data_IF_718116507628
#
_entry.id   IF_718116507628
#
_cell.length_a   1.000
_cell.length_b   1.000
_cell.length_c   1.000
_cell.angle_alpha   90.00
_cell.angle_beta   90.00
_cell.angle_gamma   90.00
#
_symmetry.space_group_name_H-M   'P 1'
#
loop_
_entity.id
_entity.type
_entity.pdbx_description
1 polymer ?
#
# COMPACT_ATOMS: atom_id res chain seq x y z
N UNK A 1 -2.34 23.11 -14.54
CA UNK A 1 -2.39 22.84 -12.95
C UNK A 1 -1.04 22.90 -12.68
N UNK A 2 -0.97 23.80 -10.89
CA UNK A 2 0.52 24.04 -10.88
C UNK A 2 0.35 23.09 -9.70
N UNK A 3 2.02 22.58 -9.87
CA UNK A 3 2.81 21.60 -8.92
C UNK A 3 2.58 22.15 -7.73
N UNK A 4 2.61 21.89 -6.79
CA UNK A 4 3.02 21.99 -4.92
C UNK A 4 4.11 22.34 -4.86
N UNK A 5 4.87 23.20 -4.36
CA UNK A 5 6.04 23.82 -3.84
C UNK A 5 6.23 23.35 -2.40
N UNK A 6 7.60 23.18 -2.10
CA UNK A 6 7.99 22.73 -1.00
C UNK A 6 7.64 23.91 0.30
N UNK A 7 7.30 23.09 1.40
CA UNK A 7 6.46 24.11 2.12
C UNK A 7 7.49 24.06 3.55
N UNK A 8 7.60 25.44 4.20
CA UNK A 8 8.28 25.58 5.60
C UNK A 8 7.54 24.62 6.48
N UNK A 9 6.70 24.92 6.46
CA UNK A 9 5.55 24.55 7.86
C UNK A 9 4.63 23.34 7.55
N UNK A 10 4.68 23.14 6.35
CA UNK A 10 3.47 21.46 6.02
C UNK A 10 4.15 20.83 5.50
N UNK A 11 4.30 19.37 6.54
CA UNK A 11 4.93 18.39 6.10
C UNK A 11 4.19 17.42 5.38
N UNK A 12 2.49 17.48 5.33
CA UNK A 12 1.56 17.02 5.16
C UNK A 12 1.80 17.41 3.03
N UNK A 13 1.93 18.65 2.92
CA UNK A 13 2.05 19.35 1.53
C UNK A 13 3.48 18.54 1.16
N UNK A 14 4.15 18.93 2.04
CA UNK A 14 5.68 18.61 1.28
C UNK A 14 5.50 16.34 0.79
N UNK A 15 4.98 15.91 1.75
CA UNK A 15 4.90 14.50 1.11
C UNK A 15 3.80 14.29 0.14
N UNK A 16 2.98 15.31 -0.17
CA UNK A 16 2.38 14.97 -1.33
C UNK A 16 3.25 15.32 -2.69
N UNK A 17 3.75 16.45 -2.26
CA UNK A 17 4.99 17.51 -3.59
C UNK A 17 5.90 16.60 -3.96
N UNK A 18 6.51 15.68 -2.97
CA UNK A 18 7.82 14.85 -3.29
C UNK A 18 7.03 13.76 -4.00
N UNK A 19 5.90 13.28 -3.74
CA UNK A 19 5.79 11.94 -4.58
C UNK A 19 5.72 11.97 -5.46
N UNK A 20 6.32 11.34 -6.91
CA UNK A 20 6.28 10.68 -7.74
C UNK A 20 6.37 9.46 -8.71
N UNK A 21 4.95 8.86 -9.00
CA UNK A 21 5.03 7.41 -9.33
C UNK A 21 6.01 6.89 -10.40
N UNK A 22 6.47 6.20 -10.92
CA UNK A 22 7.82 5.58 -11.50
C UNK A 22 7.34 4.56 -12.33
N UNK A 23 6.40 4.95 -13.35
CA UNK A 23 6.06 3.48 -14.20
C UNK A 23 7.10 2.45 -14.41
N UNK A 24 7.28 1.33 -14.07
CA UNK A 24 7.81 0.01 -14.52
C UNK A 24 8.40 -0.54 -15.80
N UNK A 25 9.64 -0.68 -15.80
CA UNK A 25 10.29 -1.75 -16.51
C UNK A 25 11.00 -2.89 -16.20
N UNK A 26 11.31 -3.69 -17.19
CA UNK A 26 11.54 -4.88 -16.89
C UNK A 26 12.67 -4.76 -16.07
N UNK A 27 13.75 -4.28 -16.49
CA UNK A 27 15.18 -3.33 -15.79
C UNK A 27 14.97 -3.37 -14.18
N UNK A 28 14.09 -2.82 -13.69
CA UNK A 28 13.99 -2.80 -12.44
C UNK A 28 13.62 -3.59 -11.33
N UNK A 29 13.76 -5.33 -11.91
CA UNK A 29 13.42 -6.29 -11.34
C UNK A 29 12.35 -6.69 -10.69
N UNK A 30 12.01 -7.59 -9.15
CA UNK A 30 11.23 -8.05 -8.51
C UNK A 30 10.77 -6.96 -8.23
N UNK A 31 12.10 -6.36 -7.23
CA UNK A 31 11.89 -5.72 -6.22
C UNK A 31 11.36 -4.32 -7.04
N UNK A 32 11.39 -3.58 -8.16
CA UNK A 32 10.45 -2.31 -8.47
C UNK A 32 8.82 -3.15 -9.19
N UNK A 33 8.77 -4.50 -9.52
CA UNK A 33 7.41 -4.71 -9.87
C UNK A 33 6.44 -4.79 -8.21
N UNK A 34 7.24 -5.17 -7.08
CA UNK A 34 6.45 -5.29 -5.68
C UNK A 34 5.86 -3.69 -5.74
N UNK A 35 7.36 -2.96 -5.39
CA UNK A 35 6.85 -1.54 -5.68
C UNK A 35 5.72 -0.96 -5.97
N UNK A 36 5.73 -1.37 -7.87
CA UNK A 36 5.06 -0.40 -8.56
C UNK A 36 3.46 -0.98 -8.36
N UNK A 37 3.19 -2.68 -8.01
CA UNK A 37 1.84 -3.10 -8.21
C UNK A 37 1.14 -2.38 -7.02
N UNK A 38 1.61 -2.50 -5.78
CA UNK A 38 1.54 -1.63 -4.50
C UNK A 38 1.02 -0.28 -4.67
N UNK A 39 1.71 0.59 -5.14
CA UNK A 39 1.88 2.00 -5.88
C UNK A 39 0.14 1.94 -6.61
N UNK A 40 -0.14 1.05 -7.42
CA UNK A 40 -0.78 1.20 -8.56
C UNK A 40 -1.88 1.05 -7.79
N UNK A 41 -2.09 -0.36 -6.87
CA UNK A 41 -3.53 -0.90 -6.48
C UNK A 41 -3.72 0.50 -5.06
N UNK A 42 -2.72 1.04 -4.50
CA UNK A 42 -3.23 1.88 -3.14
C UNK A 42 -3.60 3.49 -4.13
N UNK A 43 -2.61 3.98 -5.01
CA UNK A 43 -3.40 5.34 -5.20
C UNK A 43 -4.71 5.09 -5.83
N UNK A 44 -5.00 4.11 -6.89
CA UNK A 44 -6.58 3.70 -7.26
C UNK A 44 -7.56 3.55 -6.15
N UNK A 45 -7.50 2.87 -4.81
CA UNK A 45 -8.24 3.06 -3.77
C UNK A 45 -8.28 4.44 -3.15
N UNK A 46 -7.65 5.70 -3.54
CA UNK A 46 -7.09 6.94 -3.15
C UNK A 46 -7.72 7.64 -3.69
N UNK A 47 -7.98 7.06 -4.90
CA UNK A 47 -9.00 7.88 -6.30
C UNK A 47 -9.83 9.13 -5.85
N UNK A 48 -10.60 8.64 -5.17
CA UNK A 48 -11.37 9.41 -4.50
C UNK A 48 -11.30 10.38 -3.99
N UNK A 49 -10.03 10.35 -2.72
CA UNK A 49 -9.65 11.44 -1.64
C UNK A 49 -8.60 12.27 -2.49
N UNK A 50 -8.00 11.75 -3.40
CA UNK A 50 -7.20 12.28 -3.81
C UNK A 50 -7.93 13.24 -5.38
N UNK A 51 -8.94 13.51 -6.05
CA UNK A 51 -9.60 14.20 -6.95
C UNK A 51 -10.28 14.95 -5.89
N UNK A 52 -10.80 15.08 -5.05
CA UNK A 52 -11.40 15.32 -3.97
C UNK A 52 -10.44 16.78 -3.20
N UNK A 53 -9.29 16.40 -3.62
CA UNK A 53 -8.29 17.34 -2.45
C UNK A 53 -7.85 18.19 -3.65
N UNK A 54 -7.94 17.63 -5.06
CA UNK A 54 -7.30 18.85 -5.92
C UNK A 54 -8.58 19.40 -6.21
N UNK A 55 -9.94 19.08 -6.11
CA UNK A 55 -10.95 19.81 -5.92
C UNK A 55 -11.22 21.07 -5.13
N UNK A 56 -10.29 20.81 -3.39
CA UNK A 56 -10.39 21.67 -2.78
C UNK A 56 -8.87 22.79 -2.72
N UNK A 57 -7.99 21.99 -3.36
CA UNK A 57 -6.79 22.83 -3.24
C UNK A 57 -6.59 23.51 -4.34
N UNK A 58 -6.79 23.14 -5.69
CA UNK A 58 -6.38 23.34 -7.20
C UNK A 58 -5.38 23.09 -7.65
N UNK A 59 -4.67 21.71 -6.29
CA UNK A 59 -3.45 21.14 -7.05
C UNK A 59 -3.46 19.95 -7.64
N UNK A 60 -2.75 20.06 -8.98
CA UNK A 60 -2.35 18.40 -9.74
C UNK A 60 -1.98 17.28 -8.18
N UNK A 61 -2.95 16.41 -8.20
CA UNK A 61 -2.88 15.23 -7.25
C UNK A 61 -1.91 14.05 -7.73
N UNK A 62 -1.02 13.52 -7.47
CA UNK A 62 -0.64 12.29 -7.85
C UNK A 62 -1.76 10.85 -8.06
N UNK A 63 -1.54 10.13 -9.39
CA UNK A 63 -2.44 9.84 -9.74
C UNK A 63 -1.67 8.09 -10.10
N UNK A 64 -1.94 7.13 -9.95
CA UNK A 64 -1.38 5.64 -10.63
C UNK A 64 -0.38 5.78 -12.06
N UNK A 65 -0.82 6.63 -12.94
CA UNK A 65 -0.26 6.85 -14.28
C UNK A 65 0.39 5.63 -14.62
N UNK A 66 -0.74 4.96 -14.88
CA UNK A 66 -0.54 3.25 -15.69
C UNK A 66 -1.48 3.43 -17.15
N UNK A 67 -0.64 2.90 -17.78
CA UNK A 67 -1.40 2.31 -19.29
C UNK A 67 -1.28 0.49 -19.28
N UNK A 68 -2.50 0.35 -20.14
CA UNK A 68 -2.42 -1.14 -20.32
C UNK A 68 -1.22 -1.73 -20.62
N UNK A 69 -0.03 -0.97 -21.27
CA UNK A 69 0.61 -1.77 -21.65
C UNK A 69 1.59 -2.23 -20.35
N UNK A 70 1.73 -1.64 -19.84
CA UNK A 70 2.97 -1.37 -18.42
C UNK A 70 2.07 -2.54 -17.23
N UNK A 71 0.60 -2.16 -17.54
CA UNK A 71 -0.12 -3.23 -16.58
C UNK A 71 0.23 -4.87 -17.63
N UNK A 72 0.40 -4.66 -18.46
CA UNK A 72 0.56 -6.13 -19.52
C UNK A 72 2.28 -6.86 -19.01
N UNK A 73 3.28 -5.75 -18.92
CA UNK A 73 4.14 -6.22 -18.69
C UNK A 73 4.48 -6.64 -16.96
N UNK A 74 4.21 -6.25 -16.27
CA UNK A 74 3.67 -6.20 -14.47
C UNK A 74 2.92 -7.25 -14.41
N UNK A 75 1.72 -8.22 -15.04
CA UNK A 75 1.61 -9.36 -14.96
C UNK A 75 2.32 -10.30 -15.65
N UNK A 76 2.65 -10.40 -16.96
CA UNK A 76 3.96 -10.90 -17.06
C UNK A 76 4.92 -11.46 -16.16
N UNK A 77 5.52 -10.19 -15.81
CA UNK A 77 6.21 -10.40 -14.22
C UNK A 77 5.69 -11.04 -13.18
N UNK A 78 4.64 -10.81 -13.02
CA UNK A 78 4.41 -11.63 -11.49
C UNK A 78 3.93 -12.91 -12.01
N UNK A 79 3.23 -13.28 -13.01
CA UNK A 79 2.98 -14.68 -13.36
C UNK A 79 4.37 -15.63 -13.38
N UNK A 80 5.45 -14.72 -13.81
CA UNK A 80 7.09 -15.56 -13.69
C UNK A 80 6.85 -15.75 -12.65
N UNK A 81 7.02 -14.68 -11.31
CA UNK A 81 7.06 -15.00 -9.85
C UNK A 81 6.48 -15.88 -9.15
N UNK A 82 5.06 -15.80 -9.58
CA UNK A 82 4.52 -16.92 -9.10
C UNK A 82 4.44 -18.55 -9.41
N UNK A 83 5.17 -18.86 -10.65
CA UNK A 83 5.20 -19.86 -11.03
C UNK A 83 6.50 -20.65 -10.35
N UNK A 84 7.66 -19.60 -10.16
CA UNK A 84 8.90 -19.65 -9.67
C UNK A 84 8.45 -20.05 -8.66
N UNK A 85 7.96 -19.29 -7.47
CA UNK A 85 7.40 -19.97 -6.16
C UNK A 85 6.37 -20.99 -6.06
N UNK A 86 6.15 -20.97 -6.91
CA UNK A 86 5.00 -22.85 -7.17
C UNK A 86 5.73 -23.78 -6.95
N UNK A 87 7.22 -23.53 -8.12
CA UNK A 87 8.16 -24.76 -8.36
C UNK A 87 8.64 -25.03 -6.65
N UNK A 88 9.02 -24.15 -5.78
CA UNK A 88 9.29 -24.37 -4.67
C UNK A 88 8.56 -24.72 -3.45
N UNK A 89 7.27 -24.80 -4.28
CA UNK A 89 6.59 -25.42 -3.03
C UNK A 89 6.15 -27.05 -3.21
N UNK A 90 6.18 -27.49 -4.96
CA UNK A 90 6.23 -28.39 -5.40
C UNK A 90 7.14 -29.30 -5.13
N UNK A 91 8.66 -28.51 -5.19
CA UNK A 91 9.92 -29.33 -4.38
C UNK A 91 9.82 -29.61 -2.98
N UNK A 92 9.33 -28.26 -2.04
CA UNK A 92 9.36 -28.82 -0.49
C UNK A 92 8.84 -29.84 0.03
N UNK A 93 7.30 -30.20 -1.10
CA UNK A 93 6.01 -30.99 -0.78
C UNK A 93 6.34 -32.29 -0.97
N UNK A 94 8.10 -32.47 -2.01
CA UNK A 94 8.55 -34.13 -2.24
C UNK A 94 9.75 -33.97 -1.38
N UNK A 95 9.89 -32.85 -0.36
CA UNK A 95 11.07 -33.31 0.68
C UNK A 95 9.71 -33.74 2.09
N UNK A 96 8.95 -33.31 2.13
CA UNK A 96 7.80 -33.89 3.27
C UNK A 96 7.42 -35.85 2.74
N UNK A 97 6.85 -35.65 2.10
CA UNK A 97 6.66 -37.08 1.34
C UNK A 97 8.01 -38.03 1.56
N UNK A 98 9.06 -37.45 1.01
CA UNK A 98 10.35 -38.51 1.15
C UNK A 98 10.99 -38.54 2.55
N UNK A 99 10.66 -37.66 3.69
CA UNK A 99 11.02 -37.98 4.60
C UNK A 99 9.74 -38.56 5.72
N UNK A 100 8.63 -38.72 5.50
CA UNK A 100 7.35 -39.09 5.46
C UNK A 100 7.88 -40.51 5.59
N UNK A 101 7.76 -41.16 4.21
CA UNK A 101 8.30 -42.43 3.66
C UNK A 101 9.15 -43.40 4.43
N UNK A 102 10.58 -42.24 4.55
CA UNK A 102 11.63 -42.85 5.18
C UNK A 102 11.68 -42.90 6.45
N UNK A 103 10.55 -41.91 7.54
CA UNK A 103 10.52 -42.15 8.72
C UNK A 103 9.66 -43.51 9.36
N UNK A 104 8.30 -43.72 8.07
CA UNK A 104 7.28 -44.76 8.06
C UNK A 104 8.21 -46.45 8.10
N UNK A 105 9.67 -45.85 7.11
CA UNK A 105 10.54 -47.65 6.62
C UNK A 105 10.97 -47.71 7.99
N UNK A 106 11.46 -47.13 8.30
CA UNK A 106 12.59 -46.89 9.49
C UNK A 106 11.84 -47.19 10.82
N UNK A 107 10.39 -46.89 10.98
CA UNK A 107 9.30 -47.69 12.56
C UNK A 107 9.20 -49.29 12.01
N UNK A 108 9.06 -49.51 10.43
CA UNK A 108 8.75 -50.67 10.66
C UNK A 108 9.84 -52.09 10.87
N UNK A 109 11.70 -51.58 10.35
CA UNK A 109 12.32 -52.12 10.32
C UNK A 109 13.26 -52.46 11.93
N UNK A 110 12.31 -52.21 13.45
CA UNK A 110 12.97 -52.39 14.34
C UNK A 110 13.36 -53.45 14.91
N UNK A 111 14.60 -53.15 15.37
CA UNK A 111 15.24 -54.66 15.36
C UNK A 111 15.27 -54.69 16.77
N UNK A 112 15.29 -56.15 17.54
CA UNK A 112 15.17 -56.68 18.71
C UNK A 112 16.47 -56.44 20.09
N UNK A 113 17.74 -56.37 19.49
CA UNK A 113 18.74 -55.97 20.47
C UNK A 113 18.75 -54.60 21.08
N UNK A 114 19.71 -54.60 21.75
CA UNK A 114 19.57 -53.91 23.12
C UNK A 114 20.79 -52.73 22.62
N UNK A 115 21.69 -52.96 21.69
CA UNK A 115 22.75 -51.79 21.43
C UNK A 115 21.96 -51.39 19.75
N UNK A 116 21.65 -52.17 19.09
CA UNK A 116 20.89 -51.60 17.93
C UNK A 116 19.95 -50.36 18.14
N UNK A 117 19.35 -51.01 19.31
CA UNK A 117 17.84 -49.86 19.46
C UNK A 117 18.15 -48.46 20.17
N UNK A 118 19.33 -48.26 20.48
CA UNK A 118 19.74 -46.81 20.99
C UNK A 118 20.60 -46.42 19.45
N UNK A 119 21.42 -46.57 18.79
CA UNK A 119 21.56 -46.59 17.73
C UNK A 119 20.28 -45.78 16.48
N UNK A 120 19.34 -47.23 16.66
CA UNK A 120 17.87 -46.97 16.08
C UNK A 120 17.01 -45.72 16.51
N UNK A 121 16.80 -45.22 17.74
CA UNK A 121 16.09 -44.26 18.48
C UNK A 121 17.33 -42.95 17.96
N UNK A 122 18.60 -42.56 18.01
CA UNK A 122 19.19 -41.59 17.20
C UNK A 122 18.27 -41.24 15.79
N UNK A 123 19.05 -42.39 15.11
CA UNK A 123 18.21 -42.19 13.71
C UNK A 123 16.82 -41.82 13.21
N UNK A 124 15.80 -42.57 14.18
CA UNK A 124 14.69 -41.79 14.46
C UNK A 124 14.77 -40.19 15.11
N UNK A 125 15.23 -40.13 15.99
CA UNK A 125 14.72 -38.92 16.43
C UNK A 125 15.53 -37.79 15.14
N UNK A 126 16.33 -38.31 14.69
CA UNK A 126 17.45 -36.80 13.52
C UNK A 126 16.05 -37.17 12.04
N UNK A 127 15.48 -38.16 11.85
CA UNK A 127 14.73 -38.33 10.88
C UNK A 127 13.30 -37.94 11.21
N UNK A 128 12.96 -37.53 12.38
CA UNK A 128 11.88 -37.23 12.59
C UNK A 128 12.22 -35.22 12.70
N UNK A 129 13.04 -34.70 13.37
CA UNK A 129 13.57 -33.89 12.98
C UNK A 129 13.82 -32.85 11.42
N UNK A 130 14.49 -34.06 10.44
CA UNK A 130 13.73 -33.63 9.00
C UNK A 130 12.86 -33.36 8.34
N UNK A 131 11.95 -34.15 9.40
CA UNK A 131 10.78 -34.32 8.43
C UNK A 131 10.16 -32.88 9.21
N UNK A 132 10.02 -32.71 10.52
CA UNK A 132 9.53 -31.39 11.26
C UNK A 132 10.30 -30.31 10.05
N UNK A 133 11.80 -29.91 10.36
CA UNK A 133 11.84 -29.35 8.88
C UNK A 133 11.31 -28.86 7.68
N UNK A 134 10.91 -30.12 7.07
CA UNK A 134 11.18 -30.52 5.41
C UNK A 134 9.42 -29.62 5.87
N UNK A 135 8.46 -30.05 6.92
CA UNK A 135 7.29 -29.90 6.74
C UNK A 135 6.78 -28.05 7.27
N UNK A 136 7.59 -27.27 7.93
CA UNK A 136 8.43 -25.89 7.84
C UNK A 136 8.30 -25.28 6.95
N UNK A 137 9.47 -25.83 5.91
CA UNK A 137 9.91 -25.77 4.80
C UNK A 137 8.98 -25.07 4.29
N UNK A 138 8.05 -26.58 3.42
CA UNK A 138 6.88 -26.40 2.94
C UNK A 138 5.65 -25.60 3.20
N UNK A 139 5.29 -25.46 4.57
CA UNK A 139 4.51 -24.14 4.29
C UNK A 139 5.07 -22.71 4.46
N UNK A 140 6.17 -22.64 4.96
CA UNK A 140 6.42 -21.26 4.30
C UNK A 140 6.70 -21.18 2.79
N UNK A 141 7.01 -22.29 2.04
CA UNK A 141 6.69 -22.08 0.68
C UNK A 141 5.37 -21.51 0.14
N UNK A 142 4.69 -21.89 1.09
CA UNK A 142 2.87 -22.30 0.52
C UNK A 142 2.80 -20.49 1.30
N UNK A 143 3.17 -20.29 2.01
CA UNK A 143 3.17 -18.67 2.45
C UNK A 143 3.81 -17.32 1.57
N UNK A 144 5.39 -17.79 1.44
CA UNK A 144 5.55 -16.97 0.03
C UNK A 144 4.88 -17.21 -1.18
N UNK A 145 4.46 -18.34 -1.35
CA UNK A 145 3.68 -18.44 -2.74
C UNK A 145 2.14 -18.06 -3.08
N UNK A 146 1.73 -17.62 -1.77
CA UNK A 146 0.45 -16.78 -1.53
C UNK A 146 0.30 -15.72 -1.19
N UNK A 147 1.47 -14.81 -1.18
CA UNK A 147 2.30 -13.67 -0.84
C UNK A 147 1.94 -13.00 -2.86
N UNK A 148 3.02 -13.57 -2.92
CA UNK A 148 3.52 -13.36 -4.77
C UNK A 148 2.51 -13.71 -5.50
N UNK A 149 1.13 -14.55 -4.80
CA UNK A 149 -0.08 -14.71 -5.95
C UNK A 149 -1.26 -13.61 -5.02
N UNK A 150 -1.47 -13.23 -4.25
CA UNK A 150 -2.00 -12.04 -3.45
C UNK A 150 -1.28 -10.33 -4.65
N UNK A 151 -0.40 -10.31 -4.32
CA UNK A 151 0.58 -9.02 -4.82
C UNK A 151 -0.03 -9.33 -6.27
N UNK A 152 0.11 -10.22 -6.90
CA UNK A 152 -0.32 -10.05 -8.69
C UNK A 152 -1.92 -9.71 -8.55
N UNK A 153 -2.42 -10.17 -7.35
CA UNK A 153 -3.87 -10.18 -7.32
C UNK A 153 -4.58 -8.92 -7.10
N UNK A 154 -3.30 -7.53 -6.55
CA UNK A 154 -3.78 -6.37 -6.08
C UNK A 154 -3.79 -5.28 -7.51
N UNK A 155 -3.51 -6.11 -9.15
CA UNK A 155 -3.73 -5.19 -10.00
C UNK A 155 -5.46 -5.76 -10.58
N UNK A 156 -6.40 -6.69 -10.20
CA UNK A 156 -7.49 -7.34 -10.20
C UNK A 156 -8.44 -5.64 -10.51
N UNK A 157 -8.88 -4.95 -9.14
CA UNK A 157 -9.95 -4.04 -9.22
C UNK A 157 -9.36 -3.27 -10.39
N UNK A 158 -7.74 -2.77 -10.43
CA UNK A 158 -7.37 -1.56 -11.75
C UNK A 158 -7.80 -1.54 -12.70
N UNK A 159 -7.71 -3.56 -13.20
CA UNK A 159 -8.02 -3.30 -14.71
C UNK A 159 -9.33 -3.97 -15.01
N UNK A 160 -10.34 -4.64 -13.99
CA UNK A 160 -11.91 -4.34 -14.04
C UNK A 160 -12.13 -2.86 -14.08
N UNK A 161 -11.69 -1.57 -13.28
CA UNK A 161 -12.16 -0.37 -13.61
C UNK A 161 -11.67 0.31 -15.13
N UNK A 162 -10.17 -0.04 -15.46
CA UNK A 162 -10.01 0.26 -16.59
C UNK A 162 -10.95 -0.04 -17.40
N UNK A 163 -11.58 -1.71 -17.50
CA UNK A 163 -11.94 -2.27 -18.79
C UNK A 163 -13.54 -1.73 -18.89
N UNK A 164 -14.06 -1.44 -17.35
CA UNK A 164 -15.34 -0.80 -17.07
C UNK A 164 -15.35 0.60 -18.08
N UNK A 165 -14.04 1.43 -18.06
CA UNK A 165 -13.99 2.21 -18.66
C UNK A 165 -13.76 2.48 -20.22
N UNK A 166 -13.93 0.82 -20.81
CA UNK A 166 -13.15 0.52 -22.31
C UNK A 166 -11.98 0.67 -22.80
N UNK A 167 -11.27 0.96 -21.81
CA UNK A 167 -9.65 1.10 -21.95
C UNK A 167 -9.08 -0.04 -23.07
N UNK A 168 -8.49 0.25 -23.99
CA UNK A 168 -8.51 -1.10 -24.65
C UNK A 168 -6.59 -1.50 -24.48
N UNK A 169 -6.07 -2.19 -25.45
CA UNK A 169 -4.99 -2.75 -24.97
C UNK A 169 -4.30 -3.70 -23.99
N UNK A 170 -5.08 -4.14 -23.56
CA UNK A 170 -4.90 -5.14 -22.39
C UNK A 170 -4.18 -6.60 -23.23
N UNK A 171 -3.65 -7.54 -22.79
CA UNK A 171 -3.29 -8.94 -23.75
C UNK A 171 -4.52 -9.61 -23.46
N UNK A 172 -4.55 -10.48 -24.08
CA UNK A 172 -5.61 -11.73 -24.22
C UNK A 172 -6.10 -12.13 -22.73
N UNK A 173 -7.04 -12.22 -22.74
CA UNK A 173 -8.18 -12.83 -21.18
C UNK A 173 -7.24 -12.08 -19.85
N UNK A 174 -6.46 -10.77 -19.98
CA UNK A 174 -6.18 -10.40 -19.16
C UNK A 174 -6.74 -11.10 -17.69
N UNK A 175 -8.15 -11.01 -17.66
CA UNK A 175 -9.14 -11.14 -16.48
C UNK A 175 -8.77 -12.55 -15.85
N UNK A 176 -7.95 -13.18 -16.64
CA UNK A 176 -7.95 -14.72 -16.64
C UNK A 176 -6.43 -15.24 -15.77
N UNK A 177 -5.39 -14.11 -15.78
CA UNK A 177 -4.31 -14.19 -16.00
C UNK A 177 -4.13 -13.48 -14.40
N UNK A 178 -5.34 -12.60 -14.00
CA UNK A 178 -5.05 -12.36 -12.17
C UNK A 178 -5.72 -12.77 -11.59
N UNK A 179 -5.31 -13.40 -10.68
CA UNK A 179 -6.06 -14.17 -8.82
C UNK A 179 -6.89 -12.89 -8.50
N UNK A 180 -8.09 -14.04 -8.13
CA UNK A 180 -9.58 -12.92 -7.36
C UNK A 180 -8.72 -13.24 -5.96
N UNK A 181 -8.08 -14.09 -5.74
CA UNK A 181 -7.50 -13.78 -4.11
C UNK A 181 -6.75 -12.58 -4.32
N UNK A 182 -7.06 -11.57 -3.17
CA UNK A 182 -6.02 -10.76 -2.68
C UNK A 182 -5.82 -11.14 -1.22
N UNK A 183 -4.47 -11.64 -0.54
CA UNK A 183 -4.41 -11.63 0.64
C UNK A 183 -4.80 -9.85 1.28
N UNK A 184 -4.95 -10.07 2.60
CA UNK A 184 -5.22 -8.96 3.92
C UNK A 184 -4.16 -8.12 4.00
N UNK A 185 -3.76 -6.90 3.85
CA UNK A 185 -2.85 -5.58 4.02
C UNK A 185 -1.78 -6.50 5.11
N UNK A 186 -1.95 -7.16 5.40
CA UNK A 186 -1.02 -7.40 6.86
C UNK A 186 0.02 -8.20 6.41
N UNK A 187 -0.50 -9.25 5.13
CA UNK A 187 0.61 -9.81 4.35
C UNK A 187 1.49 -9.48 3.69
N UNK A 188 1.46 -8.26 3.21
CA UNK A 188 2.54 -7.11 2.89
C UNK A 188 3.29 -6.49 3.70
N UNK A 189 3.06 -6.54 4.56
CA UNK A 189 3.82 -5.52 6.08
C UNK A 189 4.88 -6.35 6.42
N UNK A 190 4.81 -8.08 6.86
CA UNK A 190 5.75 -8.62 7.67
C UNK A 190 7.13 -9.09 6.73
N UNK A 191 7.62 -9.20 7.11
CA UNK A 191 9.30 -10.02 6.55
C UNK A 191 8.86 -11.12 6.33
N UNK A 192 8.60 -11.99 7.04
CA UNK A 192 8.43 -13.60 6.83
C UNK A 192 8.24 -13.69 4.81
N UNK A 193 8.02 -12.62 3.88
CA UNK A 193 7.14 -12.68 2.84
C UNK A 193 8.06 -12.71 2.10
N UNK A 194 9.46 -11.88 2.21
CA UNK A 194 10.47 -11.57 1.68
C UNK A 194 11.43 -12.10 0.90
N UNK A 195 11.23 -13.73 0.76
CA UNK A 195 12.62 -14.29 0.34
C UNK A 195 11.87 -14.29 -1.13
N UNK A 196 12.83 -13.74 -2.33
CA UNK A 196 12.68 -13.69 -3.80
C UNK A 196 12.36 -12.25 -3.85
N UNK A 197 12.10 -11.20 -3.03
CA UNK A 197 12.12 -9.75 -3.73
C UNK A 197 13.49 -8.84 -3.19
N UNK A 198 13.95 -8.29 -3.36
CA UNK A 198 14.85 -7.41 -2.99
C UNK A 198 14.19 -6.79 -1.72
N UNK A 199 15.40 -7.10 -0.84
CA UNK A 199 15.40 -6.38 0.80
C UNK A 199 13.95 -5.51 1.09
N UNK A 200 12.89 -6.37 1.30
CA UNK A 200 11.44 -5.76 1.54
C UNK A 200 11.14 -5.11 0.71
N UNK A 201 11.23 -4.60 -0.16
CA UNK A 201 10.94 -3.60 -1.33
C UNK A 201 9.49 -3.58 -0.90
N UNK A 202 8.02 -4.29 -0.99
CA UNK A 202 6.97 -4.46 -0.74
C UNK A 202 6.60 -3.81 0.56
N UNK A 203 7.10 -4.00 1.48
CA UNK A 203 6.69 -2.97 3.17
C UNK A 203 7.52 -1.88 3.60
N UNK A 204 8.18 -1.68 2.04
CA UNK A 204 8.85 -0.08 1.78
C UNK A 204 7.52 0.72 1.41
N UNK A 205 7.28 0.19 -0.14
CA UNK A 205 6.28 0.84 -1.10
C UNK A 205 4.72 1.07 -0.23
N UNK A 206 4.47 0.23 0.59
CA UNK A 206 3.37 0.05 1.57
C UNK A 206 3.43 0.69 2.64
N UNK A 207 4.69 1.35 3.30
CA UNK A 207 4.93 2.34 4.31
C UNK A 207 4.43 3.77 3.57
N UNK A 208 5.24 3.76 2.57
CA UNK A 208 5.45 4.88 1.83
C UNK A 208 3.58 5.35 1.32
N UNK A 209 3.14 4.53 0.79
CA UNK A 209 1.57 4.80 0.26
C UNK A 209 0.34 5.11 2.08
N UNK A 210 1.39 4.24 3.10
CA UNK A 210 0.16 4.43 4.05
C UNK A 210 0.90 6.14 4.68
N UNK A 211 1.82 6.67 4.77
CA UNK A 211 2.86 8.42 4.60
C UNK A 211 1.37 8.69 3.58
N UNK A 212 1.48 8.69 2.54
CA UNK A 212 0.43 9.44 1.60
C UNK A 212 -0.95 9.64 1.67
N UNK A 213 -1.31 8.36 2.12
CA UNK A 213 -2.77 8.28 2.83
C UNK A 213 -2.27 9.45 4.21
N UNK A 214 -1.89 9.36 4.77
CA UNK A 214 -2.27 10.05 6.09
C UNK A 214 -1.98 11.66 5.63
N UNK A 215 -1.03 11.74 4.77
CA UNK A 215 -1.07 13.45 4.37
C UNK A 215 -2.39 14.07 3.87
N UNK A 216 -3.02 12.99 2.82
CA UNK A 216 -3.99 13.35 1.90
C UNK A 216 -5.16 13.67 3.07
N UNK A 217 -5.25 12.31 3.88
CA UNK A 217 -6.14 12.59 5.41
C UNK A 217 -6.58 13.52 5.77
N UNK A 218 -4.88 14.17 6.18
CA UNK A 218 -5.10 15.14 7.54
C UNK A 218 -5.60 16.39 6.57
N UNK A 219 -4.82 16.43 5.22
CA UNK A 219 -5.42 17.87 5.12
C UNK A 219 -6.84 18.13 4.79
N UNK A 220 -7.43 16.81 3.77
CA UNK A 220 -9.16 16.94 3.70
C UNK A 220 -9.68 16.86 4.87
N UNK A 221 -8.91 16.60 6.47
CA UNK A 221 -9.73 16.60 7.23
C UNK A 221 -10.07 18.12 7.79
N UNK A 222 -9.15 19.12 7.50
CA UNK A 222 -9.13 20.41 7.98
C UNK A 222 -10.42 21.33 6.46
N UNK A 223 -10.29 20.80 5.58
CA UNK A 223 -10.67 21.45 4.30
C UNK A 223 -12.03 21.16 4.11
N UNK A 224 -12.47 19.93 4.63
CA UNK A 224 -14.21 19.34 4.74
C UNK A 224 -15.08 20.23 5.63
N UNK A 225 -16.18 20.97 5.02
CA UNK A 225 -16.69 21.35 6.24
C UNK A 225 -17.50 20.44 7.48
N UNK A 226 -18.02 21.14 8.93
CA UNK A 226 -17.63 19.98 9.79
C UNK A 226 -19.39 19.74 9.44
N UNK A 227 -19.60 18.28 9.89
CA UNK A 227 -21.08 18.16 10.23
C UNK A 227 -21.42 18.37 11.60
N UNK A 228 -20.75 18.37 12.63
CA UNK A 228 -20.90 18.31 14.18
C UNK A 228 -21.55 19.65 14.46
N UNK A 229 -22.36 19.79 14.97
CA UNK A 229 -23.09 20.80 15.53
C UNK A 229 -22.44 21.97 16.14
N UNK A 230 -21.37 21.15 17.25
CA UNK A 230 -20.99 22.06 18.26
C UNK A 230 -19.62 22.85 17.39
N UNK A 231 -18.66 22.00 16.30
CA UNK A 231 -18.04 22.23 15.45
C UNK A 231 -18.67 23.53 14.25
N UNK A 232 -20.15 23.87 14.02
CA UNK A 232 -20.76 24.99 13.41
C UNK A 232 -21.28 26.03 14.38
N UNK A 233 -21.50 25.84 15.37
CA UNK A 233 -21.58 26.93 16.34
C UNK A 233 -19.91 27.37 16.26
N UNK A 234 -18.89 27.08 16.36
CA UNK A 234 -17.64 27.36 16.50
C UNK A 234 -16.83 28.01 14.98
N UNK A 235 -17.38 29.02 14.53
CA UNK A 235 -17.24 29.04 12.71
C UNK A 235 -16.93 27.80 12.24
N UNK A 236 -16.70 26.50 12.30
CA UNK A 236 -16.70 25.50 11.55
C UNK A 236 -16.10 25.74 9.99
N UNK A 237 -17.44 26.11 9.53
CA UNK A 237 -17.34 26.39 8.16
C UNK A 237 -16.32 27.33 7.36
N UNK A 238 -16.41 28.24 8.53
CA UNK A 238 -15.62 29.65 8.02
C UNK A 238 -14.31 29.37 7.99
N UNK A 239 -13.61 28.43 9.46
CA UNK A 239 -12.81 27.85 9.78
C UNK A 239 -11.90 26.66 8.61
N UNK A 240 -12.61 25.49 7.51
CA UNK A 240 -12.80 24.87 6.75
C UNK A 240 -12.38 25.62 5.53
N UNK A 241 -13.12 26.85 5.21
CA UNK A 241 -12.53 27.72 3.95
C UNK A 241 -11.54 28.28 4.32
N UNK A 242 -11.15 28.78 5.50
CA UNK A 242 -9.75 29.19 5.30
C UNK A 242 -8.79 28.38 5.16
N UNK A 243 -8.93 26.98 5.86
CA UNK A 243 -8.04 25.85 5.39
C UNK A 243 -7.84 25.93 3.93
N UNK A 244 -8.68 25.73 2.76
CA UNK A 244 -8.71 25.39 1.63
C UNK A 244 -7.84 26.55 0.99
N UNK A 245 -7.97 28.21 1.74
CA UNK A 245 -7.29 29.37 1.04
C UNK A 245 -5.87 28.75 1.40
N UNK A 246 -5.77 28.37 3.05
CA UNK A 246 -3.96 28.10 2.75
C UNK A 246 -3.42 26.92 2.42
N UNK A 247 -4.40 25.91 1.86
CA UNK A 247 -3.44 24.75 1.12
C UNK A 247 -3.94 24.98 -0.21
N UNK A 248 -4.52 26.00 -0.84
CA UNK A 248 -4.87 26.47 -2.01
C UNK A 248 -3.57 27.36 -2.82
N UNK A 249 -3.97 28.04 -4.01
CA UNK A 249 -2.95 28.75 -4.32
C UNK A 249 -2.64 29.81 -3.77
N UNK A 250 -3.38 30.71 -3.76
CA UNK A 250 -3.82 31.68 -2.74
C UNK A 250 -2.52 32.00 -1.02
N UNK A 251 -2.89 30.18 -0.80
CA UNK A 251 -1.83 30.02 0.77
C UNK A 251 -0.78 30.13 0.77
N UNK A 252 0.10 30.09 -0.90
CA UNK A 252 1.67 29.50 -0.94
C UNK A 252 2.42 30.14 -0.10
N UNK A 253 2.13 31.75 0.49
CA UNK A 253 2.71 32.42 0.73
C UNK A 253 3.14 32.03 2.01
N UNK A 254 1.31 31.77 2.62
CA UNK A 254 1.97 31.74 4.25
C UNK A 254 2.08 30.22 4.56
N UNK A 255 2.05 29.37 3.92
CA UNK A 255 2.48 27.46 4.15
C UNK A 255 4.15 28.55 4.46
N UNK A 256 4.86 29.22 3.71
CA UNK A 256 6.19 29.71 4.19
C UNK A 256 6.60 30.60 5.86
N UNK A 257 5.08 30.76 6.16
CA UNK A 257 5.53 32.07 6.95
C UNK A 257 5.22 31.12 8.33
N UNK A 258 3.88 30.36 8.60
CA UNK A 258 3.31 29.87 9.66
C UNK A 258 2.73 28.41 9.37
N UNK A 259 2.34 27.44 10.44
CA UNK A 259 1.65 26.34 10.23
C UNK A 259 -0.16 26.90 10.44
N UNK A 260 -0.71 25.78 9.20
CA UNK A 260 -2.39 26.02 9.29
C UNK A 260 -3.11 26.73 10.39
N UNK A 261 -2.63 25.60 11.56
CA UNK A 261 -3.34 26.02 12.77
C UNK A 261 -3.38 27.71 13.26
N UNK A 262 -2.47 28.31 12.91
CA UNK A 262 -2.06 30.03 13.52
C UNK A 262 -2.38 30.75 11.96
N UNK A 263 -2.47 30.38 11.07
CA UNK A 263 -2.86 31.44 10.21
C UNK A 263 -4.70 31.21 10.02
N UNK A 264 -5.22 29.85 10.32
CA UNK A 264 -6.30 30.19 10.90
C UNK A 264 -7.09 30.93 11.84
N UNK A 265 -6.24 30.72 12.71
CA UNK A 265 -6.50 31.57 14.15
C UNK A 265 -6.40 33.08 13.63
N UNK A 266 -5.45 33.31 13.29
CA UNK A 266 -5.21 34.63 12.88
C UNK A 266 -6.38 35.28 11.93
N UNK A 267 -6.61 34.97 11.08
CA UNK A 267 -7.81 34.72 10.03
C UNK A 267 -9.35 35.07 10.78
N UNK A 268 -9.32 34.49 11.15
CA UNK A 268 -10.92 34.25 12.26
C UNK A 268 -11.04 35.79 13.19
N UNK A 269 -9.71 35.68 13.93
CA UNK A 269 -9.51 36.99 14.93
C UNK A 269 -9.59 38.18 14.35
N UNK A 270 -9.10 38.48 13.00
CA UNK A 270 -9.78 39.48 11.45
C UNK A 270 -10.82 39.56 11.42
N UNK A 271 -11.15 38.92 10.87
CA UNK A 271 -13.08 38.71 10.34
C UNK A 271 -13.53 38.91 11.34
N UNK A 272 -13.68 38.45 12.95
CA UNK A 272 -14.44 38.53 13.82
C UNK A 272 -14.40 40.18 14.49
N UNK A 273 -13.04 40.80 14.23
CA UNK A 273 -12.78 42.46 14.28
C UNK A 273 -13.32 43.08 13.23
N UNK A 274 -13.59 42.69 12.05
CA UNK A 274 -14.32 43.47 10.86
C UNK A 274 -16.01 43.72 11.04
N UNK A 275 -16.15 41.96 11.44
CA UNK A 275 -17.46 42.19 11.96
C UNK A 275 -18.08 42.73 12.85
N UNK A 276 -17.50 42.73 14.41
CA UNK A 276 -17.49 43.80 15.51
C UNK A 276 -17.53 45.21 14.63
N UNK A 277 -16.79 45.86 13.97
CA UNK A 277 -16.53 47.23 13.15
C UNK A 277 -17.76 47.35 12.22
N UNK A 278 -17.76 46.63 11.73
CA UNK A 278 -19.37 46.70 10.94
C UNK A 278 -20.86 46.68 11.46
N UNK A 279 -20.84 45.93 12.58
CA UNK A 279 -22.04 46.19 13.68
C UNK A 279 -22.26 47.54 14.00
N UNK A 280 -20.90 48.11 14.59
CA UNK A 280 -20.67 49.52 15.43
C UNK A 280 -21.43 50.67 14.58
N UNK A 281 -20.91 50.24 13.33
CA UNK A 281 -21.20 51.11 11.85
C UNK A 281 -22.47 51.45 11.47
N UNK A 282 -23.08 50.31 11.62
CA UNK A 282 -24.64 50.03 11.33
C UNK A 282 -25.65 50.58 12.26
N UNK A 283 -25.03 50.25 13.85
CA UNK A 283 -26.22 51.05 14.71
C UNK A 283 -25.57 52.63 15.18
N UNK A 284 -24.78 53.28 14.85
CA UNK A 284 -24.60 54.80 14.62
C UNK A 284 -25.03 55.43 13.63
N UNK A 285 -26.00 55.17 12.52
CA UNK A 285 -26.95 55.69 11.86
C UNK A 285 -28.08 55.47 11.78
#
# INVERSE_FOLDING_TARGET
MKKIEHCKYDKAMNIIAAYHPVPFEPKYGDGGYAIRVIEIYRLFKMERSLAELETLTGYNMPSYMCDPDEINVLIERGTAICVTAQKAVDEAQKGVIRYGGEADILHQNMPDTRESLVSMKEAMRQMQERRLQAQDDFERAKLIYQARYGLLGLLRPVVEAMLKKNIKGFMNKVMEKLPVASLPEYAYKISSYSDGLSCESHIYAWSAMDELQKAVEEILKCCRHPIDKYELNNNGIAKSELCRLYYGHDGELFRQLMPVNDYVKLMIETLEAEQYKNSMMRNAL
#
